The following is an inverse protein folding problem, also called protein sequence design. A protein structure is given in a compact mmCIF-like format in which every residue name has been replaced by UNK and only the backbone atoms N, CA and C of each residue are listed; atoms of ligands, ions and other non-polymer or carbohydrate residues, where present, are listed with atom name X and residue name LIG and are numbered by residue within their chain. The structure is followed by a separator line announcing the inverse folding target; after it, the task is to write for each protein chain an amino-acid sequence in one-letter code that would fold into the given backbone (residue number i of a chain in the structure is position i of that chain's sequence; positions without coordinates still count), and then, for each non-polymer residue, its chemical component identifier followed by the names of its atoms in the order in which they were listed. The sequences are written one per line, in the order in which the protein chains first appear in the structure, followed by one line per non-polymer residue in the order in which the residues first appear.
data_IF_800032751042
#
_entry.id   IF_800032751042
#
_cell.length_a   1.000
_cell.length_b   1.000
_cell.length_c   1.000
_cell.angle_alpha   90.00
_cell.angle_beta   90.00
_cell.angle_gamma   90.00
#
_symmetry.space_group_name_H-M   'P 1'
#
loop_
_entity.id
_entity.type
_entity.pdbx_description
1 polymer ?
#
# COMPACT_ATOMS: atom_id res chain seq x y z
N UNK A 1 -24.80 1.80 -5.33
CA UNK A 1 -23.53 1.50 -5.53
C UNK A 1 -22.93 1.44 -3.72
N UNK A 2 -22.10 0.17 -3.82
CA UNK A 2 -21.64 0.37 -2.69
C UNK A 2 -19.95 0.75 -2.18
N UNK A 3 -19.36 1.55 -1.67
CA UNK A 3 -17.83 2.32 -1.78
C UNK A 3 -17.05 1.34 -1.45
N UNK A 4 -16.17 0.94 -2.44
CA UNK A 4 -14.84 0.09 -2.13
C UNK A 4 -13.71 0.80 -2.20
N UNK A 5 -13.10 0.92 -0.75
CA UNK A 5 -11.91 0.98 -0.46
C UNK A 5 -10.90 0.38 -1.03
N UNK A 6 -10.08 0.66 -1.54
CA UNK A 6 -9.08 0.06 -2.60
C UNK A 6 -7.44 0.07 -1.95
N UNK A 7 -6.82 -0.60 -0.94
CA UNK A 7 -5.63 -0.19 -0.80
C UNK A 7 -4.51 -0.81 -1.87
N UNK A 8 -3.87 0.07 -2.88
CA UNK A 8 -2.98 0.28 -3.27
C UNK A 8 -1.04 -0.16 -3.21
N UNK A 9 -1.20 -1.82 -3.31
CA UNK A 9 -0.08 -1.84 -3.11
C UNK A 9 1.13 -2.50 -3.85
N UNK A 10 2.28 -1.80 -4.16
CA UNK A 10 3.31 -2.22 -4.74
C UNK A 10 4.43 -1.51 -4.66
N UNK A 11 5.89 -1.67 -5.13
CA UNK A 11 6.95 -0.88 -4.99
C UNK A 11 6.92 -0.08 -5.73
N UNK A 12 7.98 1.50 -5.31
CA UNK A 12 7.96 2.49 -5.83
C UNK A 12 8.28 2.77 -7.74
N UNK A 13 7.72 3.65 -8.32
CA UNK A 13 7.28 3.48 -9.64
C UNK A 13 6.55 2.35 -10.68
N UNK A 14 5.68 2.04 -9.42
CA UNK A 14 4.64 0.76 -10.67
C UNK A 14 3.12 1.65 -11.05
N UNK A 15 3.00 2.89 -11.08
CA UNK A 15 1.65 3.70 -11.35
C UNK A 15 0.61 3.70 -10.47
N UNK A 16 0.86 3.73 -9.09
CA UNK A 16 0.23 3.89 -8.32
C UNK A 16 -0.25 5.13 -7.91
N UNK A 17 0.38 5.86 -7.72
CA UNK A 17 -0.50 7.70 -7.46
C UNK A 17 -0.82 7.82 -9.15
N UNK A 18 -0.41 7.69 -10.00
CA UNK A 18 -0.62 8.11 -11.22
C UNK A 18 -2.53 7.47 -11.78
N UNK A 19 -2.80 6.47 -11.28
CA UNK A 19 -3.88 5.58 -10.82
C UNK A 19 -5.04 6.07 -10.03
N UNK A 20 -4.26 6.92 -8.68
CA UNK A 20 -4.82 7.19 -7.83
C UNK A 20 -5.90 8.23 -7.81
N UNK A 21 -4.62 9.10 -8.75
CA UNK A 21 -5.10 10.97 -9.75
C UNK A 21 -5.97 10.55 -10.52
N UNK A 22 -6.25 9.54 -11.42
CA UNK A 22 -6.83 9.53 -12.48
C UNK A 22 -8.46 9.15 -11.92
N UNK A 23 -8.36 8.04 -10.87
CA UNK A 23 -9.65 7.86 -10.46
C UNK A 23 -10.07 9.03 -9.27
N UNK A 24 -9.38 10.46 -9.32
CA UNK A 24 -9.93 11.34 -9.02
C UNK A 24 -9.76 11.52 -7.26
N UNK A 25 -8.88 11.02 -6.75
CA UNK A 25 -8.86 11.25 -5.19
C UNK A 25 -7.53 11.22 -4.54
N UNK A 26 -7.10 12.54 -4.43
CA UNK A 26 -5.81 12.81 -4.05
C UNK A 26 -5.67 12.77 -2.28
N UNK A 27 -5.48 11.22 -1.92
CA UNK A 27 -5.51 10.91 -0.85
C UNK A 27 -3.62 10.79 -1.01
N UNK A 28 -3.36 11.64 -0.89
CA UNK A 28 -1.61 12.18 -0.99
C UNK A 28 -1.10 10.61 -0.13
N UNK A 29 -0.31 10.28 -0.06
CA UNK A 29 0.77 9.61 0.66
C UNK A 29 1.51 10.12 1.84
N UNK A 30 1.20 10.24 3.17
CA UNK A 30 1.88 11.42 3.94
C UNK A 30 3.45 10.77 3.96
N UNK A 31 3.82 9.93 3.26
CA UNK A 31 5.44 9.94 3.21
C UNK A 31 5.95 10.75 2.84
N UNK A 32 5.74 11.16 1.69
CA UNK A 32 6.68 12.92 1.01
C UNK A 32 6.68 13.60 1.45
N UNK A 33 5.82 14.32 2.46
CA UNK A 33 5.88 14.96 3.24
C UNK A 33 6.84 14.88 4.66
N UNK A 34 6.05 13.63 5.16
CA UNK A 34 7.05 13.10 6.42
C UNK A 34 8.55 12.93 5.87
N UNK A 35 8.53 12.62 5.21
CA UNK A 35 10.04 12.25 4.31
C UNK A 35 10.88 13.70 4.58
N UNK A 36 10.25 15.02 3.91
CA UNK A 36 10.93 16.07 4.18
C UNK A 36 10.79 16.47 5.63
N UNK A 37 10.00 16.47 6.49
CA UNK A 37 9.87 16.94 7.95
C UNK A 37 11.29 16.27 8.42
N UNK A 38 11.52 15.04 8.23
CA UNK A 38 12.37 14.43 8.48
C UNK A 38 13.78 14.22 8.90
N UNK A 39 13.76 14.33 6.79
CA UNK A 39 15.12 14.75 6.48
C UNK A 39 15.78 16.36 6.38
N UNK A 40 15.17 16.85 7.03
CA UNK A 40 15.24 18.09 7.24
C UNK A 40 15.58 18.73 8.58
N UNK A 41 15.28 17.70 9.41
CA UNK A 41 15.10 18.19 10.69
C UNK A 41 16.37 17.02 11.41
N UNK A 42 17.68 17.85 11.93
CA UNK A 42 18.74 16.96 12.45
C UNK A 42 18.35 16.36 13.79
N UNK A 43 16.99 17.04 14.28
CA UNK A 43 16.93 16.20 15.73
C UNK A 43 16.21 14.98 15.69
N UNK A 44 15.85 14.41 13.99
CA UNK A 44 15.97 13.15 14.00
C UNK A 44 17.00 11.97 13.15
N UNK A 45 18.15 12.79 13.48
CA UNK A 45 19.17 11.87 13.00
C UNK A 45 19.44 11.63 11.96
N UNK A 46 20.60 10.48 11.22
CA UNK A 46 20.75 9.81 10.14
C UNK A 46 19.85 8.68 10.32
N UNK A 47 19.42 7.65 9.81
CA UNK A 47 18.32 6.35 9.18
C UNK A 47 19.57 5.40 10.01
N UNK A 48 20.59 5.96 10.27
CA UNK A 48 21.73 4.92 11.07
C UNK A 48 21.67 4.23 12.15
N UNK A 49 20.36 5.46 12.73
CA UNK A 49 19.94 4.95 14.14
C UNK A 49 18.79 4.03 14.16
N UNK A 50 18.69 3.03 14.51
CA UNK A 50 17.22 1.61 14.80
C UNK A 50 16.22 2.39 15.38
N UNK A 51 16.17 3.20 16.46
CA UNK A 51 15.34 3.98 16.86
C UNK A 51 14.40 4.96 16.27
N UNK A 52 15.49 5.58 15.58
CA UNK A 52 14.92 6.59 14.87
C UNK A 52 14.06 6.28 13.42
N UNK A 53 14.59 5.61 13.17
CA UNK A 53 13.76 4.53 11.77
C UNK A 53 12.67 3.36 12.55
N UNK A 54 12.47 3.52 13.56
CA UNK A 54 11.27 2.40 13.80
C UNK A 54 9.86 3.94 14.54
N UNK A 55 10.76 5.07 14.85
CA UNK A 55 9.71 6.51 15.07
C UNK A 55 9.39 6.78 13.79
N UNK A 56 9.95 6.82 12.58
CA UNK A 56 9.61 7.39 11.84
C UNK A 56 8.59 6.31 10.79
N UNK A 57 8.66 4.81 11.07
CA UNK A 57 7.67 4.11 10.55
C UNK A 57 6.30 4.03 10.66
N UNK A 58 6.54 3.90 12.49
CA UNK A 58 5.59 4.58 13.17
C UNK A 58 4.39 5.75 12.87
N UNK A 59 5.22 7.08 12.68
CA UNK A 59 4.70 8.23 12.12
C UNK A 59 4.02 8.21 10.97
N UNK A 60 4.86 7.22 9.93
CA UNK A 60 4.29 7.67 8.92
C UNK A 60 2.36 6.21 8.95
N UNK A 61 2.56 5.41 9.47
CA UNK A 61 1.62 4.58 9.87
C UNK A 61 0.24 5.25 10.20
N UNK A 62 0.79 5.89 11.62
CA UNK A 62 -0.64 6.96 11.76
C UNK A 62 -1.10 7.60 11.07
N UNK A 63 -0.10 8.51 10.31
CA UNK A 63 -0.16 9.74 9.70
C UNK A 63 -1.19 8.89 8.47
N UNK A 64 -0.84 7.89 8.02
CA UNK A 64 -1.73 6.75 6.67
C UNK A 64 -2.90 6.64 7.36
N UNK A 65 -3.23 6.00 8.67
CA UNK A 65 -4.51 5.44 9.08
C UNK A 65 -5.45 7.15 9.77
N UNK A 66 -5.03 8.01 9.64
CA UNK A 66 -5.41 9.27 10.00
C UNK A 66 -5.76 9.98 8.77
N UNK A 67 -5.65 9.74 8.08
CA UNK A 67 -5.49 10.30 6.51
C UNK A 67 -6.27 9.43 6.03
N UNK A 68 -6.76 8.14 5.75
CA UNK A 68 -7.62 7.07 5.49
C UNK A 68 -9.06 7.46 5.93
N UNK A 69 -8.94 7.77 7.69
CA UNK A 69 -9.78 7.74 7.79
C UNK A 69 -10.40 9.45 7.86
N UNK A 70 -10.03 10.42 7.26
CA UNK A 70 -10.39 11.61 7.08
C UNK A 70 -10.94 11.43 5.88
N UNK A 71 -10.06 11.01 4.91
CA UNK A 71 -10.76 10.66 3.08
C UNK A 71 -12.33 10.18 3.83
N UNK A 72 -12.69 8.73 4.77
CA UNK A 72 -13.96 8.42 4.44
C UNK A 72 -14.62 9.24 5.07
N UNK A 73 -14.25 9.92 5.56
CA UNK A 73 -15.25 11.28 6.55
C UNK A 73 -15.84 12.35 5.35
N UNK A 74 -14.71 12.95 4.18
CA UNK A 74 -14.73 13.98 4.02
C UNK A 74 -15.59 13.52 2.79
N UNK A 75 -15.00 12.24 2.48
CA UNK A 75 -16.67 11.69 0.99
C UNK A 75 -17.72 11.51 1.41
N UNK A 76 -18.40 11.55 2.65
CA UNK A 76 -19.51 11.91 2.57
C UNK A 76 -20.23 13.10 2.55
N UNK A 77 -19.29 14.05 2.50
CA UNK A 77 -19.46 15.53 3.02
C UNK A 77 -19.58 16.14 1.29
N UNK A 78 -19.35 16.11 0.34
CA UNK A 78 -19.22 17.27 -0.79
C UNK A 78 -19.09 16.77 -2.12
N UNK A 79 -18.57 15.77 -2.92
CA UNK A 79 -18.03 15.31 -4.24
C UNK A 79 -18.23 13.87 -5.00
N UNK A 80 -19.01 14.29 -6.07
CA UNK A 80 -19.29 13.20 -7.23
C UNK A 80 -18.67 12.97 -8.21
N UNK A 81 -17.91 12.41 -8.15
CA UNK A 81 -17.10 11.92 -9.74
C UNK A 81 -17.65 10.33 -10.09
N UNK A 82 -17.89 10.29 -11.48
CA UNK A 82 -18.91 9.25 -10.78
C UNK A 82 -17.88 7.59 -10.78
N UNK A 83 -16.66 7.95 -11.26
CA UNK A 83 -15.59 6.86 -10.72
C UNK A 83 -15.17 7.05 -9.34
N UNK A 84 -15.28 8.09 -8.87
CA UNK A 84 -14.57 8.46 -7.26
C UNK A 84 -15.97 8.22 -6.71
N UNK A 85 -17.40 8.03 -6.91
CA UNK A 85 -18.91 7.60 -6.49
C UNK A 85 -18.37 6.39 -5.43
N UNK A 86 -17.56 5.29 -6.11
CA UNK A 86 -17.45 4.36 -5.69
C UNK A 86 -15.81 3.29 -5.55
N UNK A 87 -15.15 4.22 -6.08
CA UNK A 87 -13.58 3.37 -5.88
C UNK A 87 -13.16 4.80 -4.86
N UNK A 88 -12.38 4.54 -3.69
CA UNK A 88 -11.53 4.96 -2.84
C UNK A 88 -10.16 4.18 -2.83
N UNK A 89 -9.33 4.76 -3.33
CA UNK A 89 -8.28 4.52 -3.58
C UNK A 89 -7.16 5.10 -2.72
N UNK A 90 -6.79 3.84 -1.83
CA UNK A 90 -5.56 4.47 -0.73
C UNK A 90 -3.94 4.17 -1.70
N UNK A 91 -3.32 5.14 -1.85
CA UNK A 91 -2.16 4.91 -2.53
C UNK A 91 -1.12 4.14 -2.17
N UNK A 92 -1.01 3.79 -1.03
CA UNK A 92 -0.20 3.39 -0.09
C UNK A 92 -1.04 2.55 0.94
N UNK A 93 -0.95 1.16 0.48
CA UNK A 93 -1.36 0.47 1.68
C UNK A 93 -0.42 -0.26 2.56
N UNK A 94 -1.59 -0.56 3.79
CA UNK A 94 -0.72 -0.83 5.15
C UNK A 94 0.55 -2.01 4.95
N UNK A 95 0.68 -2.73 3.97
CA UNK A 95 1.04 -3.94 3.60
C UNK A 95 2.63 -3.09 2.68
N UNK A 96 2.28 -2.34 1.84
CA UNK A 96 3.35 -1.62 1.72
C UNK A 96 4.30 -1.04 2.84
N UNK A 97 3.74 -0.56 3.95
CA UNK A 97 4.53 -0.18 5.42
C UNK A 97 5.21 -1.04 5.65
N UNK A 98 4.36 -2.06 6.18
CA UNK A 98 4.84 -3.69 6.50
C UNK A 98 5.93 -3.93 6.03
N UNK A 99 5.87 -3.82 4.35
CA UNK A 99 7.05 -4.22 3.64
C UNK A 99 8.25 -3.46 3.60
N UNK A 100 8.16 -2.08 3.83
CA UNK A 100 9.66 -1.60 4.10
C UNK A 100 10.11 -1.72 6.06
N UNK A 101 9.29 -2.18 6.68
CA UNK A 101 9.53 -2.59 8.00
C UNK A 101 10.57 -4.26 7.84
N UNK A 102 9.75 -4.94 7.19
CA UNK A 102 10.51 -6.23 6.91
C UNK A 102 11.67 -6.15 6.01
N UNK A 103 11.90 -5.26 5.17
CA UNK A 103 13.20 -4.70 4.15
C UNK A 103 14.51 -4.22 4.98
N UNK A 104 13.89 -3.22 5.96
CA UNK A 104 14.64 -2.64 6.85
C UNK A 104 15.21 -3.47 7.71
N UNK A 105 14.48 -3.99 8.50
CA UNK A 105 15.31 -4.74 9.30
C UNK A 105 15.86 -5.89 9.27
N UNK A 106 15.42 -6.30 7.63
CA UNK A 106 16.51 -7.60 7.12
C UNK A 106 17.99 -7.27 7.54
N UNK A 107 18.54 -6.15 7.34
CA UNK A 107 19.80 -5.50 7.52
C UNK A 107 20.42 -5.73 9.05
N UNK A 108 19.15 -5.25 9.95
CA UNK A 108 19.51 -5.42 10.85
C UNK A 108 19.68 -6.54 11.82
N UNK A 109 18.80 -7.76 11.20
CA UNK A 109 19.02 -8.90 11.43
C UNK A 109 19.65 -9.44 11.05
N UNK A 110 20.35 -9.16 10.07
CA UNK A 110 21.96 -9.66 9.44
C UNK A 110 23.00 -9.47 10.29
N UNK A 111 23.03 -8.33 10.50
CA UNK A 111 23.99 -7.66 11.76
C UNK A 111 24.01 -8.72 13.18
N UNK A 112 24.52 -8.33 14.58
CA UNK A 112 24.07 -8.98 15.27
C UNK A 112 22.76 -8.91 16.37
N UNK A 113 22.05 -8.26 15.93
CA UNK A 113 20.54 -8.77 16.23
C UNK A 113 19.60 -9.47 16.41
N UNK A 114 19.73 -10.46 16.02
CA UNK A 114 19.49 -12.19 16.13
C UNK A 114 18.89 -11.96 17.38
N UNK A 115 19.81 -11.69 18.53
CA UNK A 115 19.34 -12.46 20.04
C UNK A 115 18.27 -10.91 20.72
N UNK A 116 18.12 -9.37 20.27
CA UNK A 116 17.04 -8.76 20.80
C UNK A 116 15.91 -9.43 20.55
N UNK A 117 15.39 -10.08 21.45
CA UNK A 117 13.76 -10.61 21.33
C UNK A 117 12.85 -9.59 21.78
N UNK A 118 12.68 -8.15 22.08
CA UNK A 118 12.11 -7.45 22.36
C UNK A 118 11.79 -6.58 20.97
N UNK A 119 12.97 -6.13 20.34
CA UNK A 119 12.83 -5.79 18.85
C UNK A 119 12.19 -6.80 17.85
N UNK A 120 12.36 -7.89 18.14
CA UNK A 120 11.58 -9.01 16.99
C UNK A 120 10.23 -9.45 17.30
N UNK A 121 9.96 -8.72 18.39
CA UNK A 121 8.17 -8.81 19.13
C UNK A 121 7.90 -7.34 18.86
N UNK A 122 8.42 -6.57 18.51
CA UNK A 122 7.93 -5.34 18.06
C UNK A 122 7.92 -4.82 16.59
N UNK A 123 9.02 -5.50 15.79
CA UNK A 123 8.47 -5.21 14.39
C UNK A 123 7.44 -6.46 13.94
N UNK A 124 7.05 -7.70 14.67
CA UNK A 124 6.22 -8.27 14.06
C UNK A 124 5.00 -7.81 14.97
N UNK A 125 4.92 -7.41 15.65
CA UNK A 125 3.24 -6.63 16.16
C UNK A 125 3.27 -5.12 15.00
N UNK A 126 3.84 -4.43 14.67
CA UNK A 126 3.92 -3.77 13.47
C UNK A 126 3.43 -4.45 12.13
N UNK A 127 4.29 -5.31 12.12
CA UNK A 127 3.58 -6.21 10.71
C UNK A 127 1.69 -6.54 11.16
N UNK A 128 1.93 -7.03 12.50
CA UNK A 128 0.60 -7.36 12.93
C UNK A 128 -0.57 -6.76 12.18
N UNK A 129 -0.68 -5.13 12.98
CA UNK A 129 -1.47 -3.79 13.02
C UNK A 129 -1.60 -3.52 11.31
N UNK A 130 -0.31 -3.81 10.47
CA UNK A 130 -0.08 -3.38 9.19
C UNK A 130 -1.50 -4.55 8.34
N UNK A 131 -1.20 -5.84 8.71
CA UNK A 131 -2.58 -6.67 8.29
C UNK A 131 -3.70 -6.66 8.82
N UNK A 132 -4.01 -6.66 10.29
CA UNK A 132 -5.41 -6.12 10.69
C UNK A 132 -5.72 -5.15 10.02
N UNK A 133 -5.06 -4.05 10.19
CA UNK A 133 -5.74 -2.89 9.20
C UNK A 133 -5.69 -3.20 7.69
N UNK A 134 -5.25 -3.91 6.94
CA UNK A 134 -5.97 -4.04 5.82
C UNK A 134 -6.69 -4.58 6.18
N UNK A 135 -7.13 -6.01 6.68
CA UNK A 135 -8.47 -7.03 6.49
C UNK A 135 -9.72 -5.91 7.20
N UNK A 136 -9.21 -5.18 7.85
CA UNK A 136 -10.64 -4.13 8.25
C UNK A 136 -10.54 -2.95 8.06
N UNK A 137 -9.76 -2.77 7.23
CA UNK A 137 -9.95 -1.73 6.05
C UNK A 137 -10.34 -1.03 4.76
N UNK A 138 -9.76 -2.48 4.08
CA UNK A 138 -9.93 -2.42 2.41
C UNK A 138 -10.90 -3.36 2.37
N UNK A 139 -11.89 -3.38 1.29
CA UNK A 139 -12.30 -4.31 0.61
C UNK A 139 -11.52 -5.03 -0.25
N UNK A 140 -10.75 -4.60 -0.77
CA UNK A 140 -9.51 -5.21 -1.31
C UNK A 140 -8.29 -4.49 -1.59
N UNK A 141 -7.25 -5.59 -2.05
CA UNK A 141 -6.20 -4.53 -2.73
C UNK A 141 -5.71 -4.95 -3.58
N UNK A 142 -5.00 -3.89 -4.41
CA UNK A 142 -4.67 -3.84 -5.67
C UNK A 142 -3.25 -3.92 -5.69
N UNK A 143 -3.13 -5.21 -6.24
CA UNK A 143 -1.17 -5.66 -6.17
C UNK A 143 -0.68 -4.51 -7.82
N UNK A 144 0.55 -4.23 -7.69
CA UNK A 144 1.16 -3.11 -9.01
C UNK A 144 2.35 -4.10 -8.87
N UNK A 145 2.76 -4.65 -9.80
CA UNK A 145 3.78 -5.85 -9.80
C UNK A 145 5.10 -4.41 -10.81
N UNK A 146 6.11 -4.71 -10.35
CA UNK A 146 6.99 -3.61 -10.72
C UNK A 146 7.21 -4.32 -12.56
N UNK A 147 7.21 -3.31 -13.25
CA UNK A 147 7.31 -3.51 -14.55
C UNK A 147 8.62 -4.13 -15.04
N UNK A 148 8.98 -4.65 -16.19
CA UNK A 148 10.65 -4.59 -16.82
C UNK A 148 11.48 -3.17 -17.27
N UNK A 149 12.15 -2.45 -16.47
CA UNK A 149 12.35 -1.35 -16.79
C UNK A 149 13.07 -1.64 -18.15
N UNK A 150 12.90 -0.48 -19.09
CA UNK A 150 13.20 -0.41 -20.04
C UNK A 150 14.10 0.96 -20.48
N UNK A 151 14.72 0.55 -21.07
CA UNK A 151 16.37 1.86 -21.00
C UNK A 151 15.74 3.40 -21.20
N UNK A 152 14.52 3.28 -22.12
CA UNK A 152 13.96 4.64 -22.44
C UNK A 152 13.15 5.15 -21.08
N UNK A 153 12.97 4.51 -20.20
CA UNK A 153 12.21 4.57 -18.17
C UNK A 153 13.06 5.43 -17.67
N UNK A 154 14.67 5.65 -17.88
CA UNK A 154 15.46 6.00 -17.55
C UNK A 154 15.67 7.87 -16.91
N UNK A 155 15.15 8.44 -18.18
CA UNK A 155 15.04 9.76 -17.75
C UNK A 155 13.77 10.42 -17.16
N UNK A 156 13.31 9.41 -17.00
CA UNK A 156 11.83 9.83 -16.03
C UNK A 156 11.96 9.09 -14.48
N UNK A 157 12.73 8.27 -14.60
CA UNK A 157 12.88 7.69 -12.98
C UNK A 157 13.67 8.56 -11.96
N UNK A 158 12.93 9.50 -11.47
CA UNK A 158 13.57 9.99 -10.12
C UNK A 158 14.71 9.08 -9.76
N UNK A 159 15.94 10.11 -9.54
CA UNK A 159 17.47 9.88 -9.48
C UNK A 159 17.37 8.27 -8.85
N UNK A 160 16.85 8.21 -8.08
CA UNK A 160 17.07 7.52 -6.29
C UNK A 160 16.73 5.96 -6.36
N UNK A 161 16.03 4.89 -7.20
CA UNK A 161 15.28 3.80 -6.97
C UNK A 161 16.62 3.39 -8.29
N UNK A 162 16.89 2.72 -7.20
CA UNK A 162 17.91 1.04 -7.63
C UNK A 162 16.94 0.30 -7.37
N UNK A 163 17.11 -0.98 -8.54
CA UNK A 163 16.20 -1.62 -9.01
C UNK A 163 16.04 -2.85 -8.38
N UNK A 164 17.54 -3.36 -7.60
CA UNK A 164 17.68 -4.30 -6.42
C UNK A 164 16.52 -3.58 -5.61
N UNK A 165 16.48 -2.56 -5.10
CA UNK A 165 15.59 -2.16 -3.88
C UNK A 165 14.31 -2.02 -4.58
N UNK A 166 13.79 -1.85 -5.27
CA UNK A 166 12.29 -2.07 -5.80
C UNK A 166 12.17 -3.66 -5.36
N UNK A 167 12.43 -4.44 -6.22
CA UNK A 167 12.60 -5.66 -6.57
C UNK A 167 12.62 -6.41 -4.78
N UNK A 168 13.79 -5.99 -3.87
CA UNK A 168 13.26 -6.45 -2.49
C UNK A 168 12.23 -6.26 -1.98
N UNK A 169 11.69 -4.87 -2.08
CA UNK A 169 10.66 -4.17 -1.67
C UNK A 169 9.13 -5.18 -2.06
N UNK A 170 9.47 -5.98 -3.31
CA UNK A 170 8.13 -6.50 -4.08
C UNK A 170 8.45 -7.69 -3.39
N UNK A 171 9.25 -8.04 -3.37
CA UNK A 171 9.25 -9.54 -2.48
C UNK A 171 8.77 -9.46 -1.30
N UNK A 172 9.09 -8.62 -0.39
CA UNK A 172 8.26 -8.45 0.69
C UNK A 172 6.84 -8.21 1.17
N UNK A 173 6.32 -7.40 -0.27
CA UNK A 173 4.95 -6.90 -0.63
C UNK A 173 4.13 -8.64 -0.67
N UNK A 174 4.79 -9.58 -1.56
CA UNK A 174 4.47 -10.39 -2.44
C UNK A 174 4.28 -11.74 -0.99
N UNK A 175 5.36 -11.51 0.05
CA UNK A 175 4.97 -12.58 1.14
C UNK A 175 3.78 -12.04 2.07
N UNK A 176 3.65 -10.81 2.07
CA UNK A 176 2.60 -10.27 2.97
C UNK A 176 1.26 -10.44 2.56
N UNK A 177 1.18 -10.48 1.29
CA UNK A 177 0.03 -10.26 0.90
C UNK A 177 -0.65 -11.92 0.26
N UNK A 178 -0.11 -12.83 0.95
CA UNK A 178 -0.31 -14.21 1.33
C UNK A 178 -1.17 -14.29 2.93
N UNK A 179 -0.94 -13.01 3.73
CA UNK A 179 -1.25 -13.28 5.04
C UNK A 179 -2.55 -12.81 5.03
N UNK A 180 -3.07 -11.69 4.05
CA UNK A 180 -4.04 -10.91 4.21
C UNK A 180 -5.47 -12.01 3.98
N UNK A 181 -6.78 -11.69 4.38
CA UNK A 181 -7.87 -12.31 4.24
C UNK A 181 -9.06 -11.74 3.07
N UNK A 182 -8.60 -10.42 2.44
CA UNK A 182 -9.73 -10.10 1.62
C UNK A 182 -9.09 -10.33 0.35
N UNK A 183 -9.95 -9.76 -1.01
CA UNK A 183 -9.30 -10.34 -1.95
C UNK A 183 -8.24 -9.28 -2.42
N UNK A 184 -7.59 -10.06 -3.01
CA UNK A 184 -6.43 -9.39 -3.99
C UNK A 184 -5.97 -9.68 -5.39
N UNK A 185 -6.44 -8.06 -5.68
CA UNK A 185 -6.15 -7.69 -7.46
C UNK A 185 -5.17 -7.95 -8.06
N UNK A 186 -4.54 -8.71 -8.75
CA UNK A 186 -3.00 -8.54 -9.60
C UNK A 186 -3.38 -7.64 -10.62
N UNK A 187 -2.53 -6.62 -11.14
CA UNK A 187 -2.21 -6.32 -12.09
C UNK A 187 -1.97 -6.66 -13.16
N UNK A 188 -1.98 -7.15 -13.91
CA UNK A 188 -0.99 -8.05 -15.19
C UNK A 188 0.40 -7.49 -15.23
N UNK A 189 1.04 -7.98 -15.77
CA UNK A 189 2.12 -7.46 -16.14
C UNK A 189 2.60 -6.72 -17.67
N UNK A 190 2.47 -6.21 -17.86
CA UNK A 190 2.51 -5.08 -19.10
C UNK A 190 0.82 -4.55 -19.11
N UNK A 191 0.05 -4.73 -18.78
CA UNK A 191 -0.79 -3.62 -18.18
C UNK A 191 0.00 -2.19 -17.56
N UNK A 192 0.29 -1.28 -19.00
CA UNK A 192 0.68 -0.22 -18.20
C UNK A 192 0.02 1.30 -18.60
N UNK A 193 -0.92 1.17 -19.63
CA UNK A 193 -2.47 2.02 -19.61
C UNK A 193 -3.55 2.34 -18.16
N UNK A 194 -3.40 3.43 -17.77
CA UNK A 194 -4.05 3.60 -16.80
C UNK A 194 -5.62 3.35 -16.60
N UNK A 195 -6.22 3.87 -17.80
CA UNK A 195 -7.47 3.28 -18.26
C UNK A 195 -8.11 1.90 -18.38
N UNK A 196 -7.00 1.58 -19.09
CA UNK A 196 -6.97 -0.32 -18.73
C UNK A 196 -6.79 -1.20 -17.91
N UNK A 197 -5.94 -0.58 -16.66
CA UNK A 197 -5.99 -1.00 -15.46
C UNK A 197 -7.16 -0.40 -14.84
N UNK A 198 -8.14 0.83 -14.89
CA UNK A 198 -9.32 1.19 -13.92
C UNK A 198 -10.03 -0.01 -14.49
N UNK A 199 -10.81 -0.33 -15.93
CA UNK A 199 -11.27 -1.11 -16.58
C UNK A 199 -11.15 -2.81 -16.11
N UNK A 200 -9.91 -3.15 -15.64
CA UNK A 200 -9.37 -4.50 -15.13
C UNK A 200 -9.49 -4.47 -13.92
N UNK A 201 -9.31 -3.45 -12.96
CA UNK A 201 -10.06 -3.41 -11.71
C UNK A 201 -11.67 -3.45 -11.49
N UNK A 202 -12.40 -3.01 -12.33
CA UNK A 202 -13.62 -2.66 -12.58
C UNK A 202 -14.32 -4.31 -12.66
N UNK A 203 -13.71 -4.70 -13.28
CA UNK A 203 -13.87 -5.93 -13.64
C UNK A 203 -14.28 -6.94 -12.75
N UNK A 204 -12.88 -7.00 -12.08
CA UNK A 204 -12.42 -7.85 -11.24
C UNK A 204 -13.65 -7.67 -9.69
N UNK A 205 -13.92 -6.11 -9.42
CA UNK A 205 -15.06 -5.84 -8.56
C UNK A 205 -16.24 -6.41 -8.84
N UNK A 206 -16.84 -6.26 -9.85
CA UNK A 206 -18.16 -6.85 -10.86
C UNK A 206 -18.67 -7.91 -10.31
N UNK A 207 -17.15 -9.37 -10.28
CA UNK A 207 -16.99 -10.34 -10.08
C UNK A 207 -17.06 -10.85 -8.50
N UNK A 208 -16.59 -9.69 -7.67
CA UNK A 208 -16.78 -10.05 -6.41
C UNK A 208 -18.25 -9.42 -5.65
N UNK A 209 -18.65 -8.67 -6.25
CA UNK A 209 -20.14 -8.72 -5.59
C UNK A 209 -21.06 -9.84 -6.34
N UNK A 210 -21.03 -10.13 -7.49
CA UNK A 210 -21.71 -11.53 -8.01
C UNK A 210 -21.30 -12.66 -7.29
N UNK A 211 -20.32 -12.98 -6.75
CA UNK A 211 -19.73 -13.83 -5.72
C UNK A 211 -20.34 -13.83 -4.46
N UNK A 212 -20.47 -13.08 -3.94
CA UNK A 212 -21.26 -11.91 -2.59
C UNK A 212 -22.74 -12.26 -2.87
N UNK A 213 -23.02 -11.99 -3.24
CA UNK A 213 -24.57 -12.30 -3.84
C UNK A 213 -25.06 -13.71 -4.03
N UNK A 214 -24.01 -14.61 -4.22
CA UNK A 214 -24.35 -15.90 -4.38
C UNK A 214 -24.34 -16.71 -2.84
N UNK A 215 -23.35 -16.16 -3.08
CA UNK A 215 -23.09 -16.93 -1.20
C UNK A 215 -23.64 -16.32 -0.35
N UNK A 216 -24.89 -15.51 0.02
CA UNK A 216 -25.91 -15.13 0.76
C UNK A 216 -27.75 -15.70 0.55
N UNK A 217 -27.41 -15.99 -1.24
CA UNK A 217 -28.73 -16.52 -1.66
C UNK A 217 -28.60 -17.73 -1.21
N UNK A 218 -27.18 -18.68 -0.88
CA UNK A 218 -27.34 -19.92 -0.48
C UNK A 218 -27.19 -20.14 0.68
N UNK A 219 -27.30 -19.25 1.79
CA UNK A 219 -27.41 -19.11 3.13
C UNK A 219 -28.84 -19.00 3.36
N UNK A 220 -29.77 -18.32 2.56
CA UNK A 220 -30.93 -18.02 3.00
C UNK A 220 -32.24 -19.63 2.57
N UNK A 221 -31.46 -20.27 1.78
CA UNK A 221 -32.01 -21.33 1.35
C UNK A 221 -31.69 -22.77 2.24
N UNK A 222 -30.74 -22.56 3.54
CA UNK A 222 -31.11 -23.61 4.73
C UNK A 222 -31.48 -23.37 5.73
#
# INVERSE_FOLDING_TARGET
MELYVLGFSGAGGTGKTTLAEIIGWEVSSPVEYLKREFYNNPAFGNFENTEDMFRFQLGILFAQFSIERQALKDRNAEYRNELADYILPIERSSIDYAAYMLKFTEKIRKSKAKKNKPLQDFIQKYIDICIDHANKSYNAIVYFPPNRFTNSDKANIVKERDPISILETDKYIKKLLKSVTIPVIKIPKGLTDALDRISFIETKLSKLDKKASLDMTNLEIK
#
